data_IF_642948631574
#
_entry.id   IF_642948631574
#
_cell.length_a   1.000
_cell.length_b   1.000
_cell.length_c   1.000
_cell.angle_alpha   90.00
_cell.angle_beta   90.00
_cell.angle_gamma   90.00
#
_symmetry.space_group_name_H-M   'P 1'
#
loop_
_entity.id
_entity.type
_entity.pdbx_description
1 polymer ?
#
# COMPACT_ATOMS: atom_id res chain seq x y z
N UNK A 1 12.28 -21.48 17.67
CA UNK A 1 11.67 -20.69 15.99
C UNK A 1 10.05 -19.67 16.67
N UNK A 2 9.83 -18.63 16.76
CA UNK A 2 8.92 -18.07 17.13
C UNK A 2 7.55 -18.71 16.01
N UNK A 3 6.47 -19.42 16.15
CA UNK A 3 6.01 -19.98 15.39
C UNK A 3 4.75 -18.60 14.94
N UNK A 4 4.80 -18.01 13.38
CA UNK A 4 4.39 -16.55 13.13
C UNK A 4 2.91 -17.46 13.38
N UNK A 5 1.45 -17.14 13.89
CA UNK A 5 0.65 -17.57 13.51
C UNK A 5 0.10 -15.80 12.80
N UNK A 6 -0.36 -15.84 11.58
CA UNK A 6 -1.14 -15.02 10.89
C UNK A 6 -2.76 -14.83 10.84
N UNK A 7 -3.52 -14.03 11.10
CA UNK A 7 -4.68 -14.35 11.04
C UNK A 7 -5.28 -13.31 9.65
N UNK A 8 -4.67 -14.16 8.32
CA UNK A 8 -4.78 -14.18 6.81
C UNK A 8 -6.08 -12.96 7.05
N UNK A 9 -7.59 -13.48 7.14
CA UNK A 9 -8.54 -12.41 6.62
C UNK A 9 -8.51 -10.68 7.46
N UNK A 10 -8.03 -11.54 8.77
CA UNK A 10 -8.18 -10.11 9.22
C UNK A 10 -7.30 -8.97 8.87
N UNK A 11 -5.68 -9.60 8.49
CA UNK A 11 -4.97 -8.40 7.70
C UNK A 11 -4.83 -8.07 6.87
N UNK A 12 -5.81 -8.74 6.07
CA UNK A 12 -6.32 -8.45 4.74
C UNK A 12 -7.35 -7.27 4.74
N UNK A 13 -8.35 -7.44 5.91
CA UNK A 13 -9.26 -6.23 5.85
C UNK A 13 -8.49 -4.99 6.41
N UNK A 14 -7.64 -5.04 7.11
CA UNK A 14 -6.87 -4.18 8.18
C UNK A 14 -6.04 -3.33 6.93
N UNK A 15 -6.12 -4.22 6.20
CA UNK A 15 -4.85 -3.34 4.62
C UNK A 15 -5.55 -2.61 3.82
N UNK A 16 -6.24 -3.40 3.48
CA UNK A 16 -7.36 -2.62 2.48
C UNK A 16 -8.56 -1.76 3.52
N UNK A 17 -8.40 -1.43 4.36
CA UNK A 17 -8.83 0.06 5.11
C UNK A 17 -7.89 1.10 5.21
N UNK A 18 -6.38 0.29 5.26
CA UNK A 18 -5.44 1.16 4.86
C UNK A 18 -5.32 1.83 3.65
N UNK A 19 -5.44 1.36 2.13
CA UNK A 19 -5.79 1.18 1.33
C UNK A 19 -6.52 2.55 1.09
N UNK A 20 -7.91 2.46 1.46
CA UNK A 20 -8.91 3.46 1.57
C UNK A 20 -8.42 4.66 1.96
N UNK A 21 -7.82 4.71 3.32
CA UNK A 21 -7.46 5.90 4.24
C UNK A 21 -6.47 6.71 3.13
N UNK A 22 -5.48 5.57 2.39
CA UNK A 22 -4.56 6.82 1.76
C UNK A 22 -5.08 7.27 0.75
N UNK A 23 -5.99 6.28 0.29
CA UNK A 23 -6.55 7.52 -1.05
C UNK A 23 -7.40 8.12 -0.79
N UNK A 24 -8.11 8.58 0.37
CA UNK A 24 -8.81 9.31 0.89
C UNK A 24 -8.16 10.75 1.31
N UNK A 25 -6.51 10.10 1.36
CA UNK A 25 -5.80 11.18 1.86
C UNK A 25 -5.10 11.96 0.59
N UNK A 26 -4.81 11.04 -0.46
CA UNK A 26 -4.25 11.19 -1.35
C UNK A 26 -5.10 12.44 -2.07
N UNK A 27 -6.57 12.29 -2.46
CA UNK A 27 -7.41 12.80 -2.66
C UNK A 27 -7.41 14.01 -2.09
N UNK A 28 -7.57 14.43 -1.05
CA UNK A 28 -7.88 15.31 -0.09
C UNK A 28 -6.36 16.25 -0.42
N UNK A 29 -5.41 15.53 -0.41
CA UNK A 29 -4.00 16.49 -0.56
C UNK A 29 -3.82 17.46 -2.06
N UNK A 30 -4.69 16.20 -3.25
CA UNK A 30 -4.86 16.70 -4.67
C UNK A 30 -5.81 18.46 -4.42
N UNK A 31 -6.77 18.00 -3.70
CA UNK A 31 -7.85 19.10 -3.67
C UNK A 31 -7.08 20.40 -3.38
N UNK A 32 -5.54 20.19 -2.00
CA UNK A 32 -5.35 21.44 -1.97
C UNK A 32 -3.89 21.63 -2.39
N UNK A 33 -4.00 22.16 -4.06
CA UNK A 33 -3.07 22.37 -5.04
C UNK A 33 -2.21 23.52 -4.46
N UNK A 34 -1.02 23.77 -4.26
CA UNK A 34 -0.91 25.15 -4.30
C UNK A 34 -1.12 26.01 -5.30
N UNK A 35 -1.02 27.17 -5.53
CA UNK A 35 -1.39 28.32 -5.86
C UNK A 35 -0.51 29.46 -5.95
N UNK A 36 0.75 29.96 -6.62
CA UNK A 36 1.12 31.26 -5.90
C UNK A 36 1.42 31.81 -7.47
N UNK A 37 0.49 32.71 -7.59
CA UNK A 37 0.47 33.81 -8.66
C UNK A 37 1.36 35.06 -9.00
N UNK A 38 2.20 35.34 -9.93
CA UNK A 38 2.79 36.34 -10.30
C UNK A 38 2.45 37.74 -9.65
N UNK A 39 1.20 37.75 -9.68
CA UNK A 39 0.55 39.13 -9.12
C UNK A 39 0.75 39.15 -8.13
N UNK A 40 1.30 38.06 -6.70
CA UNK A 40 0.97 37.93 -5.35
C UNK A 40 2.10 38.51 -5.09
N UNK A 41 3.25 38.01 -5.98
CA UNK A 41 4.83 38.31 -5.43
C UNK A 41 4.65 40.43 -5.52
N UNK A 42 4.09 40.97 -6.00
CA UNK A 42 4.12 42.26 -6.49
C UNK A 42 4.59 42.62 -7.73
N UNK A 43 5.23 44.34 -7.87
CA UNK A 43 5.48 44.59 -9.21
C UNK A 43 7.36 43.89 -9.51
N UNK A 44 7.60 43.51 -10.03
CA UNK A 44 9.33 43.33 -10.51
C UNK A 44 9.35 41.85 -9.88
N UNK A 45 8.96 41.27 -9.19
CA UNK A 45 8.96 40.27 -8.53
C UNK A 45 8.21 38.84 -9.45
N UNK A 46 7.85 38.73 -10.62
CA UNK A 46 7.02 37.48 -10.77
C UNK A 46 8.13 36.62 -11.79
N UNK A 47 9.65 36.85 -11.95
CA UNK A 47 10.15 35.37 -11.58
C UNK A 47 10.46 34.89 -10.54
N UNK A 48 10.84 35.80 -9.18
CA UNK A 48 10.51 35.20 -8.15
C UNK A 48 8.96 33.90 -7.69
N UNK A 49 7.94 34.67 -8.10
CA UNK A 49 6.59 34.24 -8.10
C UNK A 49 6.68 32.33 -8.65
N UNK A 50 7.70 32.30 -9.85
CA UNK A 50 7.81 31.50 -10.87
C UNK A 50 8.44 30.35 -10.30
N UNK A 51 9.20 30.46 -9.26
CA UNK A 51 10.21 29.75 -8.79
C UNK A 51 9.32 29.35 -7.45
N UNK A 52 8.83 30.05 -7.14
CA UNK A 52 7.60 29.52 -5.54
C UNK A 52 6.75 28.85 -5.87
N UNK A 53 5.88 28.92 -7.12
CA UNK A 53 5.32 28.24 -7.58
C UNK A 53 5.43 26.94 -7.94
N UNK A 54 6.82 26.75 -8.83
CA UNK A 54 7.41 25.80 -9.28
C UNK A 54 8.40 24.77 -7.60
N UNK A 55 8.70 25.39 -6.41
CA UNK A 55 9.04 24.87 -5.46
C UNK A 55 7.79 23.95 -5.03
N UNK A 56 6.60 25.12 -4.74
CA UNK A 56 5.50 24.27 -4.33
C UNK A 56 4.90 23.02 -4.92
N UNK A 57 5.01 23.09 -6.45
CA UNK A 57 4.40 21.71 -7.53
C UNK A 57 5.54 20.40 -7.00
N UNK A 58 6.87 20.66 -6.98
CA UNK A 58 7.92 19.93 -6.43
C UNK A 58 7.32 19.35 -5.11
N UNK A 59 7.07 20.22 -4.45
CA UNK A 59 6.78 19.47 -3.01
C UNK A 59 5.69 18.41 -2.99
N UNK A 60 4.62 19.48 -3.41
CA UNK A 60 3.17 18.72 -3.64
C UNK A 60 3.22 17.07 -4.26
N UNK A 61 4.37 17.43 -5.88
CA UNK A 61 4.18 15.94 -6.36
C UNK A 61 4.82 15.19 -5.38
N UNK A 62 5.60 15.95 -5.06
CA UNK A 62 6.65 14.98 -3.98
C UNK A 62 5.69 14.27 -2.73
N UNK A 63 4.70 14.87 -2.12
CA UNK A 63 3.52 14.50 -1.23
C UNK A 63 2.81 13.26 -2.03
N UNK A 64 2.37 13.53 -3.27
CA UNK A 64 1.31 12.69 -4.34
C UNK A 64 2.33 11.31 -4.36
N UNK A 65 3.50 11.49 -4.47
CA UNK A 65 3.80 10.29 -4.97
C UNK A 65 4.31 9.51 -3.30
N UNK A 66 4.82 9.87 -1.86
CA UNK A 66 4.74 8.72 -0.80
C UNK A 66 3.14 8.44 -0.64
N UNK A 67 2.12 8.78 -0.58
CA UNK A 67 0.74 8.33 -1.22
C UNK A 67 0.78 7.18 -1.96
N UNK A 68 0.97 7.60 -3.24
CA UNK A 68 1.20 6.31 -4.10
C UNK A 68 2.12 4.66 -3.76
N UNK A 69 3.25 5.23 -3.53
CA UNK A 69 4.06 4.39 -2.82
C UNK A 69 3.89 3.37 -1.68
N UNK A 70 2.71 4.01 -0.54
CA UNK A 70 1.92 3.52 0.75
C UNK A 70 1.14 2.73 0.30
N UNK A 71 0.40 2.90 -0.72
CA UNK A 71 -0.73 2.28 -1.27
C UNK A 71 -0.03 0.93 -1.78
N UNK A 72 0.56 1.37 -2.47
CA UNK A 72 1.38 0.38 -3.45
C UNK A 72 1.75 -0.86 -2.30
N UNK A 73 2.85 -0.12 -1.49
CA UNK A 73 3.05 -1.09 -0.50
C UNK A 73 1.82 -2.16 0.00
N UNK A 74 1.01 -1.18 0.70
CA UNK A 74 -0.08 -1.98 1.31
C UNK A 74 -1.22 -2.75 0.47
N UNK A 75 -1.01 -2.63 -0.75
CA UNK A 75 -1.40 -3.60 -1.99
C UNK A 75 -0.53 -4.63 -2.18
N UNK A 76 0.61 -4.73 -2.31
CA UNK A 76 1.69 -5.89 -2.26
C UNK A 76 1.49 -6.98 -1.09
N UNK A 77 1.33 -6.08 0.46
CA UNK A 77 1.39 -6.76 1.77
C UNK A 77 -0.21 -7.66 0.97
N UNK A 78 -0.95 -7.08 0.88
CA UNK A 78 -2.26 -8.43 0.52
C UNK A 78 -2.21 -9.85 -0.27
N UNK A 79 -1.57 -9.42 -1.49
CA UNK A 79 -0.86 -9.91 -1.89
C UNK A 79 -0.13 -11.35 -1.54
N UNK A 80 1.07 -10.66 -0.92
CA UNK A 80 1.74 -11.78 -0.29
C UNK A 80 1.05 -12.31 1.00
N UNK A 81 -0.16 -11.70 1.93
CA UNK A 81 -0.76 -12.96 2.74
C UNK A 81 -1.88 -13.29 1.71
N UNK A 82 -2.17 -13.29 1.04
CA UNK A 82 -3.03 -14.37 -0.18
C UNK A 82 -2.29 -15.40 -0.61
N UNK A 83 -0.78 -15.15 -0.99
CA UNK A 83 0.03 -16.02 -1.53
C UNK A 83 0.27 -16.99 -0.02
N UNK A 84 0.63 -16.52 0.98
CA UNK A 84 0.87 -17.16 2.44
C UNK A 84 -0.45 -18.45 2.57
N UNK A 85 -1.54 -17.78 2.41
CA UNK A 85 -2.96 -18.17 2.54
C UNK A 85 -3.19 -19.50 1.71
N UNK A 86 -2.78 -19.61 0.42
CA UNK A 86 -2.53 -20.56 -0.32
C UNK A 86 -1.13 -21.79 -0.38
N UNK A 87 -0.53 -21.00 0.16
CA UNK A 87 0.80 -22.41 0.34
C UNK A 87 0.25 -22.91 1.62
N UNK A 88 -0.27 -22.19 2.76
CA UNK A 88 -0.74 -23.09 3.85
C UNK A 88 -1.69 -23.95 3.61
N UNK A 89 -3.26 -23.55 2.85
CA UNK A 89 -3.87 -24.47 2.17
C UNK A 89 -3.87 -25.70 1.46
N UNK A 90 -2.45 -25.73 0.36
CA UNK A 90 -1.85 -26.63 -0.48
C UNK A 90 -0.89 -27.76 0.57
N UNK A 91 -0.49 -26.70 1.64
CA UNK A 91 0.44 -27.87 2.91
C UNK A 91 -0.49 -28.72 3.52
N UNK A 92 -1.44 -28.75 3.88
CA UNK A 92 -2.70 -29.07 4.73
C UNK A 92 -3.65 -29.76 3.93
N UNK A 93 -3.50 -30.08 2.50
CA UNK A 93 -3.84 -30.69 1.42
C UNK A 93 -3.25 -31.96 1.11
N UNK A 94 -1.78 -31.50 0.80
CA UNK A 94 -0.93 -32.88 0.67
C UNK A 94 -0.60 -33.45 1.97
N UNK A 95 -0.72 -32.88 2.99
CA UNK A 95 -0.51 -33.85 4.62
C UNK A 95 -1.97 -34.55 4.72
N UNK A 96 -2.90 -34.27 4.36
CA UNK A 96 -4.46 -34.78 4.83
C UNK A 96 -4.22 -35.89 3.73
N UNK A 97 -4.14 -35.65 2.15
CA UNK A 97 -3.62 -37.18 1.20
C UNK A 97 -2.71 -37.99 1.54
N UNK A 98 -1.71 -37.38 2.41
CA UNK A 98 -0.14 -38.16 2.79
C UNK A 98 -0.86 -39.54 3.89
N UNK A 99 -1.80 -38.65 4.45
CA UNK A 99 -2.09 -39.98 6.10
C UNK A 99 -3.06 -41.21 5.18
N UNK A 100 -3.09 -41.12 4.04
CA UNK A 100 -4.40 -42.16 3.50
C UNK A 100 -3.28 -43.44 2.85
N UNK A 101 -2.06 -43.04 2.65
CA UNK A 101 -1.36 -43.87 1.98
C UNK A 101 -0.27 -44.52 2.99
N UNK A 102 -0.75 -44.23 4.45
CA UNK A 102 0.18 -45.12 5.68
C UNK A 102 -0.45 -46.32 6.47
N UNK A 103 -1.84 -46.76 5.58
CA UNK A 103 -2.83 -47.72 6.67
C UNK A 103 -3.03 -49.34 5.29
N UNK A 104 -1.50 -49.51 4.74
CA UNK A 104 -1.26 -50.17 3.90
C UNK A 104 -0.21 -51.69 4.26
N UNK A 105 -0.72 -52.43 5.18
CA UNK A 105 0.03 -54.01 5.71
C UNK A 105 1.08 -54.10 6.36
N UNK A 106 1.21 -54.87 7.20
CA UNK A 106 1.58 -56.82 6.78
C UNK A 106 1.60 -57.30 7.60
N UNK A 107 1.32 -58.88 7.83
CA UNK A 107 0.22 -59.69 8.20
C UNK A 107 0.19 -59.93 9.39
#
# INVERSE_FOLDING_TARGET
MADVFVDVPQATTALQGVVKEIEGALDGHQAQRPAFPAQAAGKGFAGHAQRLQAAFERVHSRGSQRFVHARDTAQAAIAQLDAVAQGDEFSAQTLAGGDHIGGGGRP
#
